data_IF_627982179667
#
_entry.id   IF_627982179667
#
_cell.length_a   1.000
_cell.length_b   1.000
_cell.length_c   1.000
_cell.angle_alpha   90.00
_cell.angle_beta   90.00
_cell.angle_gamma   90.00
#
_symmetry.space_group_name_H-M   'P 1'
#
loop_
_entity.id
_entity.type
_entity.pdbx_description
1 polymer ?
#
# COMPACT_ATOMS: atom_id res chain seq x y z
N UNK A 1 40.60 -51.45 64.31
CA UNK A 1 39.92 -51.86 63.28
C UNK A 1 39.91 -50.96 62.02
N UNK A 2 40.57 -51.22 61.01
CA UNK A 2 40.24 -51.16 59.63
C UNK A 2 39.94 -49.42 58.42
N UNK A 3 41.50 -49.00 58.43
CA UNK A 3 41.34 -48.29 57.42
C UNK A 3 40.23 -48.19 56.46
N UNK A 4 39.68 -46.69 55.96
CA UNK A 4 40.09 -46.22 54.54
C UNK A 4 39.76 -44.38 54.36
N UNK A 5 40.73 -44.30 53.49
CA UNK A 5 41.42 -42.95 53.49
C UNK A 5 40.29 -41.79 52.05
N UNK A 6 40.41 -40.70 52.12
CA UNK A 6 40.97 -39.94 51.40
C UNK A 6 41.47 -38.56 52.15
N UNK A 7 42.67 -37.85 52.66
CA UNK A 7 43.64 -37.58 51.57
C UNK A 7 43.57 -36.12 51.30
N UNK A 8 44.34 -35.24 51.74
CA UNK A 8 44.94 -33.64 50.96
C UNK A 8 44.06 -32.69 50.75
N UNK A 9 44.67 -31.69 50.83
CA UNK A 9 45.78 -31.22 51.15
C UNK A 9 45.52 -29.07 51.45
N UNK A 10 46.26 -29.12 52.38
CA UNK A 10 46.62 -27.42 52.28
C UNK A 10 47.65 -27.06 51.28
N UNK A 11 47.98 -26.13 50.68
CA UNK A 11 49.21 -25.56 49.91
C UNK A 11 48.95 -23.97 50.22
N UNK A 12 49.41 -23.40 50.97
CA UNK A 12 50.58 -22.69 50.76
C UNK A 12 50.46 -21.53 49.71
N UNK A 13 50.13 -20.24 49.99
CA UNK A 13 50.37 -18.93 49.35
C UNK A 13 51.87 -19.49 48.14
N UNK A 14 51.93 -19.13 46.54
CA UNK A 14 52.83 -18.52 46.02
C UNK A 14 52.31 -17.27 45.04
N UNK A 15 52.30 -16.16 45.62
CA UNK A 15 51.92 -15.00 44.72
C UNK A 15 52.99 -14.80 43.56
N UNK A 16 52.62 -15.00 42.56
CA UNK A 16 53.00 -15.28 40.95
C UNK A 16 52.52 -13.78 40.50
N UNK A 17 53.50 -13.04 40.84
CA UNK A 17 53.47 -11.59 39.67
C UNK A 17 53.62 -11.57 38.34
N UNK A 18 52.36 -11.71 37.82
CA UNK A 18 51.71 -12.68 36.62
C UNK A 18 51.63 -10.65 36.15
N UNK A 19 52.96 -10.35 35.42
CA UNK A 19 52.89 -8.50 34.77
C UNK A 19 52.07 -8.72 34.08
N UNK A 20 51.01 -7.94 34.12
CA UNK A 20 49.94 -7.31 33.73
C UNK A 20 50.51 -6.69 32.34
N UNK A 21 51.28 -7.02 31.14
CA UNK A 21 51.61 -6.22 30.25
C UNK A 21 50.68 -5.51 29.74
N UNK A 22 50.07 -4.22 30.31
CA UNK A 22 49.03 -3.91 29.12
C UNK A 22 49.53 -3.20 28.21
N UNK A 23 49.49 -4.29 26.77
CA UNK A 23 49.89 -3.61 25.81
C UNK A 23 48.56 -2.63 25.50
N UNK A 24 49.32 -1.42 25.23
CA UNK A 24 47.84 0.31 24.58
C UNK A 24 47.70 -0.97 23.61
N UNK A 25 46.54 -1.24 23.70
CA UNK A 25 45.05 -1.05 22.63
C UNK A 25 45.18 0.32 21.99
N UNK A 26 46.21 -0.06 20.44
CA UNK A 26 46.16 1.01 19.57
C UNK A 26 44.45 0.92 19.02
N UNK A 27 43.95 1.64 19.58
CA UNK A 27 42.26 2.25 18.71
C UNK A 27 43.09 2.56 17.21
N UNK A 28 42.92 1.90 16.20
CA UNK A 28 43.13 1.81 15.19
C UNK A 28 42.39 3.44 14.53
N UNK A 29 43.13 4.48 14.58
CA UNK A 29 42.27 5.98 13.69
C UNK A 29 41.08 5.59 12.84
N UNK A 30 39.97 5.93 13.43
CA UNK A 30 38.78 5.63 12.18
C UNK A 30 38.74 6.62 11.49
N UNK A 31 38.38 6.15 9.88
CA UNK A 31 38.89 6.93 8.72
C UNK A 31 37.12 7.69 8.70
N UNK A 32 37.10 8.53 7.94
CA UNK A 32 35.97 9.49 7.63
C UNK A 32 35.51 8.80 6.14
N UNK A 33 33.91 8.63 6.81
CA UNK A 33 33.03 9.05 5.36
C UNK A 33 32.92 10.14 5.17
N UNK A 34 32.30 10.95 4.23
CA UNK A 34 32.75 12.47 4.13
C UNK A 34 31.16 12.35 3.58
N UNK A 35 30.74 11.48 2.41
CA UNK A 35 29.59 11.80 1.40
C UNK A 35 29.03 9.95 1.19
N UNK A 36 27.85 9.87 0.72
CA UNK A 36 27.08 9.06 0.37
C UNK A 36 26.53 9.18 -0.92
N UNK A 37 26.23 7.69 -1.27
CA UNK A 37 26.09 7.71 -3.12
C UNK A 37 24.96 6.41 -3.10
N UNK A 38 23.73 7.03 -2.90
CA UNK A 38 22.18 5.66 -2.79
C UNK A 38 21.42 5.89 -3.68
N UNK A 39 21.10 4.80 -4.90
CA UNK A 39 20.53 4.66 -5.58
C UNK A 39 19.00 3.83 -4.88
N UNK A 40 17.75 4.49 -5.83
CA UNK A 40 16.64 4.07 -4.90
C UNK A 40 15.47 3.73 -5.66
N UNK A 41 15.47 2.57 -6.03
CA UNK A 41 14.46 2.10 -7.25
C UNK A 41 13.30 1.39 -6.03
N UNK A 42 11.72 2.30 -6.85
CA UNK A 42 10.59 1.74 -5.96
C UNK A 42 9.49 1.19 -6.86
N UNK A 43 9.12 -0.12 -6.49
CA UNK A 43 7.79 -0.19 -7.01
C UNK A 43 6.49 0.07 -5.95
N UNK A 44 5.98 1.05 -5.56
CA UNK A 44 4.73 0.57 -4.83
C UNK A 44 3.83 0.67 -5.81
N UNK A 45 2.90 0.04 -5.58
CA UNK A 45 1.59 0.19 -6.32
C UNK A 45 0.27 1.01 -4.80
N UNK A 46 -0.74 1.32 -5.89
CA UNK A 46 -2.05 1.89 -4.85
C UNK A 46 -2.86 0.40 -4.45
N UNK A 47 -3.13 1.02 -2.97
CA UNK A 47 -3.64 -0.20 -2.71
C UNK A 47 -2.87 -1.71 -1.97
N UNK A 48 -1.62 -1.54 -2.71
CA UNK A 48 -0.80 -2.35 -1.79
C UNK A 48 -0.39 -2.04 -0.06
N UNK A 49 -0.41 -3.31 0.77
CA UNK A 49 -0.22 -3.28 1.68
C UNK A 49 0.86 -2.42 2.30
N UNK A 50 1.17 -1.55 3.37
CA UNK A 50 2.46 -1.41 4.02
C UNK A 50 3.21 -2.44 4.09
N UNK A 51 4.13 -2.23 4.03
CA UNK A 51 5.54 -3.59 4.14
C UNK A 51 5.54 -4.81 3.37
N UNK A 52 4.33 -4.57 1.93
CA UNK A 52 4.26 -5.52 1.06
C UNK A 52 4.99 -4.84 -0.04
N UNK A 53 5.35 -3.62 0.03
CA UNK A 53 5.96 -3.13 -1.77
C UNK A 53 7.53 -3.65 -1.70
N UNK A 54 8.10 -3.15 -2.95
CA UNK A 54 9.13 -3.69 -3.93
C UNK A 54 10.20 -2.30 -3.65
N UNK A 55 10.85 -1.95 -2.62
CA UNK A 55 12.05 -1.16 -2.68
C UNK A 55 13.44 -1.86 -2.75
N UNK A 56 14.14 -1.38 -3.50
CA UNK A 56 15.21 -2.03 -3.73
C UNK A 56 16.62 -1.08 -3.59
N UNK A 57 17.36 -0.60 -2.69
CA UNK A 57 18.57 0.39 -2.24
C UNK A 57 20.11 -0.08 -2.56
N UNK A 58 20.37 0.47 -3.48
CA UNK A 58 21.67 0.22 -4.48
C UNK A 58 23.13 1.14 -3.87
N UNK A 59 23.53 0.67 -2.97
CA UNK A 59 24.70 1.58 -2.36
C UNK A 59 25.89 2.02 -3.65
N UNK A 60 25.94 3.01 -3.93
CA UNK A 60 27.28 2.92 -5.08
C UNK A 60 28.47 4.40 -4.69
N UNK A 61 28.77 3.89 -2.96
CA UNK A 61 29.65 4.80 -2.39
C UNK A 61 30.39 3.51 -1.89
N UNK A 62 31.60 3.64 -1.26
CA UNK A 62 32.56 2.87 -0.77
C UNK A 62 32.53 2.92 1.18
N UNK A 63 33.56 1.96 1.68
CA UNK A 63 33.32 1.69 2.91
C UNK A 63 32.36 2.10 3.85
N UNK A 64 30.71 1.88 3.26
CA UNK A 64 29.94 1.36 4.67
C UNK A 64 29.23 0.80 3.08
N UNK A 65 28.34 0.03 4.17
CA UNK A 65 26.62 -1.00 3.09
C UNK A 65 25.35 -0.58 3.45
N UNK A 66 24.68 -0.89 2.79
CA UNK A 66 22.77 -1.08 2.64
C UNK A 66 22.80 -2.05 4.12
N UNK A 67 21.75 -1.37 4.85
CA UNK A 67 21.58 -2.09 6.47
C UNK A 67 19.75 -3.12 5.95
N UNK A 68 19.32 -1.59 6.22
CA UNK A 68 17.95 -2.06 5.24
C UNK A 68 17.01 -0.26 5.73
N UNK A 69 15.55 -0.91 5.28
CA UNK A 69 14.82 0.32 5.66
C UNK A 69 13.68 0.39 6.33
N UNK A 70 12.93 1.53 7.00
CA UNK A 70 11.42 1.79 7.69
C UNK A 70 11.16 2.70 6.35
N UNK A 71 9.60 2.44 6.65
CA UNK A 71 8.49 3.10 5.86
C UNK A 71 8.33 4.04 7.31
N UNK A 72 7.90 5.54 7.00
CA UNK A 72 7.74 6.30 7.69
C UNK A 72 6.46 6.66 7.53
N UNK A 73 5.54 6.37 6.40
CA UNK A 73 4.19 6.58 6.07
C UNK A 73 3.70 5.70 7.37
N UNK A 74 2.31 6.04 7.55
CA UNK A 74 1.01 5.18 8.78
C UNK A 74 -0.13 5.10 7.18
N UNK A 75 -0.82 3.94 7.78
CA UNK A 75 -2.55 3.55 7.47
C UNK A 75 -1.61 2.31 7.02
N UNK A 76 -2.80 1.96 6.40
CA UNK A 76 -2.86 -0.13 5.80
C UNK A 76 -2.29 -0.22 4.56
N UNK A 77 -2.77 0.55 3.28
CA UNK A 77 -2.40 0.40 2.38
C UNK A 77 -1.60 1.81 1.59
N UNK A 78 -0.97 2.08 0.53
CA UNK A 78 -0.62 3.24 -0.14
C UNK A 78 -1.57 3.92 -0.76
N UNK A 79 -1.49 5.16 -0.39
CA UNK A 79 -2.85 5.72 -1.64
C UNK A 79 -2.53 6.92 -2.52
N UNK A 80 -3.26 7.36 -3.08
CA UNK A 80 -3.32 8.17 -4.22
C UNK A 80 -2.07 9.23 -3.52
N UNK A 81 -2.86 10.16 -2.76
CA UNK A 81 -2.40 11.37 -1.64
C UNK A 81 -0.99 11.36 -0.98
N UNK A 82 -0.58 9.95 -0.81
CA UNK A 82 0.20 9.46 -0.32
C UNK A 82 1.70 9.99 -1.24
N UNK A 83 2.50 10.38 -0.01
CA UNK A 83 4.34 10.52 -0.62
C UNK A 83 5.30 9.56 -0.18
N UNK A 84 5.65 8.50 -0.40
CA UNK A 84 6.29 7.70 0.14
C UNK A 84 7.78 8.30 1.10
N UNK A 85 7.63 8.23 2.19
CA UNK A 85 8.56 8.92 2.73
C UNK A 85 9.36 7.41 3.38
N UNK A 86 11.12 7.12 3.59
CA UNK A 86 11.35 5.84 3.97
C UNK A 86 12.70 6.18 5.12
N UNK A 87 13.22 6.21 5.95
CA UNK A 87 14.87 5.91 6.51
C UNK A 87 15.22 4.85 6.19
N UNK A 88 16.84 4.81 5.57
CA UNK A 88 17.35 3.93 5.08
C UNK A 88 18.56 3.93 6.03
N UNK A 89 18.82 3.01 6.60
CA UNK A 89 20.22 3.07 7.59
C UNK A 89 21.46 2.24 6.75
N UNK A 90 22.20 3.03 6.74
CA UNK A 90 23.95 2.71 5.79
C UNK A 90 24.56 2.51 6.78
N UNK A 91 25.57 1.64 7.05
CA UNK A 91 26.33 0.73 8.31
C UNK A 91 27.64 1.33 7.06
N UNK A 92 28.21 1.79 8.55
CA UNK A 92 30.00 2.21 7.67
C UNK A 92 30.58 0.79 8.14
N UNK A 93 31.98 0.73 7.69
CA UNK A 93 32.72 -0.93 7.53
C UNK A 93 33.92 -0.18 8.56
N UNK A 94 34.53 -1.60 8.61
CA UNK A 94 35.37 -1.39 10.27
C UNK A 94 36.36 -0.36 9.82
N UNK A 95 36.48 0.25 11.06
CA UNK A 95 37.10 1.40 11.19
C UNK A 95 36.59 2.44 10.42
N UNK A 96 36.08 2.36 9.49
CA UNK A 96 35.17 3.52 9.53
C UNK A 96 34.05 4.51 10.05
N UNK A 97 33.52 5.83 10.02
CA UNK A 97 32.31 6.05 10.70
C UNK A 97 31.81 7.57 9.76
N UNK A 98 30.84 7.83 9.61
CA UNK A 98 30.20 9.33 8.62
C UNK A 98 29.92 10.16 9.44
N UNK A 99 30.53 11.28 8.78
CA UNK A 99 31.67 12.32 8.76
C UNK A 99 30.86 13.45 8.19
N UNK A 100 29.65 13.04 7.67
CA UNK A 100 28.71 14.51 6.51
C UNK A 100 28.72 15.58 7.68
N UNK A 101 28.68 16.84 6.84
CA UNK A 101 28.50 18.01 6.90
C UNK A 101 27.27 18.93 6.08
N UNK A 102 26.89 18.46 5.29
CA UNK A 102 25.98 19.06 4.45
C UNK A 102 25.10 18.32 3.51
N UNK A 103 24.29 18.61 3.67
CA UNK A 103 23.17 18.07 2.37
C UNK A 103 23.43 17.32 0.89
N UNK A 104 24.03 18.38 0.49
CA UNK A 104 25.25 18.07 -0.55
C UNK A 104 26.12 16.63 -0.54
N UNK A 105 26.49 16.08 0.50
CA UNK A 105 27.41 15.43 0.36
C UNK A 105 26.36 13.59 0.27
N UNK A 106 25.34 13.83 0.55
CA UNK A 106 24.24 12.83 -0.04
C UNK A 106 24.01 13.00 -1.63
N UNK A 107 24.36 11.75 -2.41
CA UNK A 107 23.99 12.02 -3.53
C UNK A 107 22.82 10.59 -3.76
N UNK A 108 21.96 10.96 -4.18
CA UNK A 108 20.54 10.47 -4.70
C UNK A 108 20.25 9.95 -5.74
N UNK A 109 19.79 9.01 -6.07
CA UNK A 109 19.09 8.68 -7.30
C UNK A 109 17.89 7.97 -7.22
N UNK A 110 16.45 8.59 -7.63
CA UNK A 110 15.20 7.79 -7.54
C UNK A 110 14.03 8.37 -5.93
N UNK A 111 15.01 8.79 -5.33
CA UNK A 111 14.75 9.75 -3.75
C UNK A 111 15.19 10.57 -3.73
N UNK A 112 14.52 12.00 -3.01
CA UNK A 112 14.95 13.50 -2.47
C UNK A 112 15.44 13.02 -1.19
N UNK A 113 16.27 13.91 -0.94
CA UNK A 113 16.84 13.87 0.49
C UNK A 113 15.59 15.17 1.37
N UNK A 114 15.54 14.32 2.33
CA UNK A 114 14.82 15.05 3.99
C UNK A 114 15.90 15.33 4.69
N UNK A 115 16.63 14.27 5.49
CA UNK A 115 17.60 14.60 6.43
C UNK A 115 18.89 13.04 6.35
N UNK A 116 19.45 13.43 7.12
CA UNK A 116 20.78 12.68 7.71
C UNK A 116 20.89 12.48 8.79
N UNK A 117 20.30 11.78 9.93
CA UNK A 117 21.28 11.32 11.52
C UNK A 117 22.17 10.27 11.35
N UNK A 118 23.45 11.12 12.26
CA UNK A 118 24.35 10.08 13.13
C UNK A 118 23.65 9.32 13.80
N UNK A 119 23.94 7.65 14.39
CA UNK A 119 23.71 7.21 15.37
C UNK A 119 25.26 6.31 15.99
N UNK A 120 24.93 5.71 16.84
CA UNK A 120 26.59 4.44 16.87
C UNK A 120 27.06 5.22 17.22
N UNK A 121 27.91 6.65 18.01
CA UNK A 121 28.96 6.95 17.93
C UNK A 121 29.34 7.24 16.01
N UNK A 122 28.40 7.30 15.29
CA UNK A 122 28.59 7.50 13.63
C UNK A 122 28.83 6.64 13.03
N UNK A 123 29.10 5.21 13.50
CA UNK A 123 29.13 3.84 12.46
C UNK A 123 27.34 3.78 11.77
N UNK A 124 26.55 4.28 12.06
CA UNK A 124 25.05 4.28 11.39
C UNK A 124 25.03 5.58 10.71
N UNK A 125 23.97 5.73 9.70
CA UNK A 125 23.52 6.65 9.17
C UNK A 125 22.30 6.23 8.74
N UNK A 126 21.28 7.24 9.30
CA UNK A 126 20.02 7.08 9.12
C UNK A 126 19.64 8.06 8.14
N UNK A 127 19.17 7.79 7.00
CA UNK A 127 19.04 8.66 5.52
C UNK A 127 17.55 8.42 5.67
N UNK A 128 16.76 9.52 5.98
CA UNK A 128 15.83 9.98 5.62
C UNK A 128 15.72 10.42 3.85
N UNK A 129 14.37 10.07 3.31
CA UNK A 129 14.37 10.16 2.11
C UNK A 129 13.00 9.82 1.59
N UNK A 130 12.18 10.93 0.61
CA UNK A 130 11.15 10.75 0.01
C UNK A 130 10.89 10.50 -1.44
N UNK A 131 10.01 9.34 -1.75
CA UNK A 131 9.85 8.84 -3.10
C UNK A 131 9.27 9.11 -3.96
N UNK A 132 9.00 8.92 -5.20
CA UNK A 132 8.03 9.73 -6.22
C UNK A 132 6.53 9.81 -5.98
N UNK A 133 5.73 10.97 -5.71
CA UNK A 133 4.37 10.71 -5.30
C UNK A 133 3.81 10.32 -5.96
N UNK A 134 2.68 9.20 -5.06
CA UNK A 134 1.71 8.53 -5.64
C UNK A 134 0.72 8.93 -6.84
N UNK A 135 0.30 10.12 -6.85
CA UNK A 135 -0.63 11.21 -7.18
C UNK A 135 -0.86 10.93 -8.67
N UNK A 136 0.09 10.58 -9.10
CA UNK A 136 0.18 10.10 -11.06
C UNK A 136 0.04 8.69 -11.15
N UNK A 137 -0.18 7.93 -10.17
CA UNK A 137 -0.11 6.64 -10.19
C UNK A 137 -1.63 6.17 -10.19
N UNK A 138 -2.08 4.75 -11.42
CA UNK A 138 -3.00 4.32 -11.62
C UNK A 138 -3.84 3.45 -10.91
N UNK A 139 -4.17 2.81 -10.05
CA UNK A 139 -4.47 1.23 -9.60
C UNK A 139 -4.86 0.32 -10.29
N UNK A 140 -4.96 -0.71 -9.51
CA UNK A 140 -5.35 -2.20 -9.53
C UNK A 140 -6.05 -2.20 -10.61
N UNK A 141 -6.36 -2.63 -11.81
CA UNK A 141 -7.30 -3.29 -12.52
C UNK A 141 -8.47 -4.05 -12.04
N UNK A 142 -9.83 -3.53 -12.19
CA UNK A 142 -11.09 -4.08 -11.97
C UNK A 142 -11.48 -5.20 -12.88
N UNK A 143 -12.59 -6.24 -12.57
CA UNK A 143 -13.44 -6.47 -13.81
C UNK A 143 -14.03 -5.57 -14.53
N UNK A 144 -14.24 -5.79 -15.93
CA UNK A 144 -15.03 -5.13 -16.81
C UNK A 144 -16.33 -6.10 -17.49
N UNK A 145 -18.03 -5.71 -16.61
CA UNK A 145 -18.90 -6.34 -17.08
C UNK A 145 -19.47 -5.60 -17.88
N UNK A 146 -19.93 -6.24 -18.77
CA UNK A 146 -21.11 -5.74 -20.23
C UNK A 146 -22.32 -6.11 -19.78
N UNK A 147 -23.43 -5.99 -20.17
CA UNK A 147 -25.07 -6.39 -19.67
C UNK A 147 -25.51 -6.95 -20.95
N UNK A 148 -26.31 -7.27 -21.49
CA UNK A 148 -27.28 -7.71 -22.59
C UNK A 148 -27.95 -7.03 -22.99
N UNK A 149 -28.39 -5.75 -21.56
CA UNK A 149 -28.98 -4.27 -21.54
C UNK A 149 -28.36 -3.21 -22.44
N UNK A 150 -26.92 -3.85 -22.40
CA UNK A 150 -26.09 -2.60 -23.15
C UNK A 150 -25.34 -1.54 -21.72
N UNK A 151 -25.37 -1.81 -20.70
CA UNK A 151 -24.77 -1.29 -20.08
C UNK A 151 -23.06 -1.81 -19.76
N UNK A 152 -22.16 -1.29 -19.73
CA UNK A 152 -21.04 -1.35 -19.46
C UNK A 152 -20.32 -0.66 -17.66
N UNK A 153 -19.97 -1.54 -16.59
CA UNK A 153 -19.68 -1.31 -15.78
C UNK A 153 -18.32 -1.58 -15.20
N UNK A 154 -17.46 -1.15 -14.21
CA UNK A 154 -16.72 -1.32 -13.65
C UNK A 154 -16.40 -1.14 -12.22
N UNK A 155 -15.10 -1.84 -11.40
CA UNK A 155 -14.43 -1.50 -10.42
C UNK A 155 -14.36 -0.20 -9.88
N UNK A 156 -13.98 1.15 -9.39
CA UNK A 156 -12.85 2.13 -9.16
C UNK A 156 -11.76 1.24 -8.56
N UNK A 157 -11.09 2.51 -9.49
CA UNK A 157 -9.66 2.09 -10.07
C UNK A 157 -9.08 3.60 -9.25
N UNK A 158 -8.32 3.07 -8.40
CA UNK A 158 -7.75 4.70 -7.34
C UNK A 158 -6.63 5.12 -8.39
N UNK A 159 -6.59 6.38 -7.61
CA UNK A 159 -5.76 7.38 -8.72
C UNK A 159 -6.92 7.88 -10.26
N UNK A 160 -7.80 7.36 -10.54
CA UNK A 160 -8.64 7.51 -11.89
C UNK A 160 -9.28 8.75 -11.52
N UNK A 161 -9.50 9.68 -12.76
CA UNK A 161 -10.10 10.78 -12.32
C UNK A 161 -11.11 10.41 -13.49
N UNK A 162 -11.00 9.70 -14.64
CA UNK A 162 -12.05 9.65 -15.58
C UNK A 162 -11.47 7.96 -16.08
N UNK A 163 -12.31 7.76 -17.33
CA UNK A 163 -12.54 6.41 -18.09
C UNK A 163 -12.43 6.55 -19.64
N UNK A 164 -11.35 5.87 -20.20
CA UNK A 164 -11.49 5.60 -21.45
C UNK A 164 -12.22 4.46 -22.04
N UNK A 165 -13.23 4.95 -23.22
CA UNK A 165 -13.97 2.81 -23.21
C UNK A 165 -13.96 3.00 -24.46
N UNK A 166 -13.65 1.59 -25.29
CA UNK A 166 -14.00 1.18 -26.84
C UNK A 166 -14.97 -0.10 -26.90
N UNK A 167 -15.95 0.24 -27.93
CA UNK A 167 -17.02 -0.51 -28.11
C UNK A 167 -16.43 -1.55 -29.24
N UNK A 168 -16.65 -2.62 -28.95
CA UNK A 168 -16.28 -3.23 -30.46
C UNK A 168 -18.08 -4.37 -30.64
N UNK A 169 -17.87 -4.34 -32.37
CA UNK A 169 -19.02 -5.43 -32.32
C UNK A 169 -18.53 -5.67 -33.29
N UNK A 170 -18.55 -7.65 -33.54
CA UNK A 170 -18.04 -8.91 -34.42
C UNK A 170 -16.68 -8.26 -34.32
N UNK A 171 -15.62 -7.79 -33.12
CA UNK A 171 -14.56 -7.45 -33.46
C UNK A 171 -13.98 -5.85 -34.01
N UNK A 172 -14.94 -5.41 -34.74
CA UNK A 172 -14.41 -4.27 -35.20
C UNK A 172 -15.15 -3.02 -34.34
N UNK A 173 -14.31 -1.89 -34.08
CA UNK A 173 -14.94 -0.92 -33.13
C UNK A 173 -15.90 -0.05 -33.79
N UNK A 174 -16.68 0.58 -32.88
CA UNK A 174 -17.95 0.87 -33.19
C UNK A 174 -18.13 2.55 -33.34
N UNK A 175 -17.61 3.71 -33.83
CA UNK A 175 -18.34 4.75 -33.39
C UNK A 175 -16.67 5.81 -33.12
N UNK A 176 -16.80 6.15 -32.08
CA UNK A 176 -15.54 6.85 -31.51
C UNK A 176 -14.28 6.09 -31.76
N UNK A 177 -12.65 6.30 -31.88
CA UNK A 177 -12.04 5.90 -31.25
C UNK A 177 -12.31 5.11 -29.57
N UNK A 178 -12.28 6.28 -28.83
CA UNK A 178 -12.72 6.04 -27.35
C UNK A 178 -13.96 7.19 -26.82
N UNK A 179 -14.78 6.69 -26.16
CA UNK A 179 -15.65 7.30 -25.20
C UNK A 179 -14.67 7.82 -23.35
N UNK A 180 -15.35 8.71 -23.44
CA UNK A 180 -14.72 9.10 -21.33
C UNK A 180 -16.35 9.35 -20.97
N UNK A 181 -15.88 8.92 -19.66
CA UNK A 181 -17.11 9.16 -18.53
C UNK A 181 -15.97 9.44 -17.24
N UNK A 182 -16.03 10.22 -16.32
CA UNK A 182 -15.95 10.13 -15.13
C UNK A 182 -17.40 8.86 -13.65
N UNK A 183 -17.45 8.53 -14.34
CA UNK A 183 -18.28 7.19 -13.72
C UNK A 183 -17.96 6.09 -13.80
N UNK A 184 -18.26 4.92 -13.32
CA UNK A 184 -17.39 3.77 -13.46
C UNK A 184 -18.52 2.98 -13.92
N UNK A 185 -19.47 3.64 -14.86
CA UNK A 185 -20.67 2.70 -15.29
C UNK A 185 -20.53 4.05 -17.09
N UNK A 186 -21.02 3.06 -17.85
CA UNK A 186 -21.23 3.53 -19.22
C UNK A 186 -22.57 3.30 -20.12
N UNK A 187 -23.16 3.80 -20.02
CA UNK A 187 -24.67 3.41 -21.39
C UNK A 187 -24.50 3.28 -22.43
N UNK A 188 -24.12 1.95 -23.06
CA UNK A 188 -23.98 1.79 -24.78
C UNK A 188 -25.56 1.38 -25.61
N UNK A 189 -26.52 1.42 -24.94
CA UNK A 189 -28.08 0.56 -25.08
C UNK A 189 -28.34 1.46 -26.86
N UNK A 190 -27.54 2.54 -27.10
CA UNK A 190 -27.84 3.41 -28.03
C UNK A 190 -26.62 2.38 -29.39
N UNK A 191 -25.86 2.30 -29.23
CA UNK A 191 -24.69 1.27 -29.80
C UNK A 191 -24.71 -0.22 -29.89
N UNK A 192 -25.63 -0.64 -28.99
CA UNK A 192 -25.89 -1.86 -28.93
C UNK A 192 -27.94 -2.30 -29.34
N UNK A 193 -27.93 -1.35 -30.18
CA UNK A 193 -29.30 -1.23 -30.34
C UNK A 193 -29.83 -2.43 -31.74
N UNK A 194 -28.82 -3.04 -31.96
CA UNK A 194 -28.44 -4.30 -33.39
C UNK A 194 -27.69 -5.47 -32.81
N UNK A 195 -27.86 -6.65 -33.70
CA UNK A 195 -27.71 -8.19 -33.12
C UNK A 195 -26.16 -8.19 -33.63
N UNK A 196 -25.70 -9.12 -32.57
CA UNK A 196 -23.94 -9.39 -32.70
C UNK A 196 -23.40 -9.49 -31.55
N UNK A 197 -21.99 -9.64 -31.90
CA UNK A 197 -21.25 -9.63 -30.76
C UNK A 197 -19.97 -8.68 -29.92
N UNK A 198 -20.50 -8.53 -29.16
CA UNK A 198 -20.35 -7.01 -28.35
C UNK A 198 -18.67 -7.17 -27.16
N UNK A 199 -18.02 -6.43 -27.37
CA UNK A 199 -17.22 -6.13 -25.94
C UNK A 199 -16.81 -4.52 -26.14
N UNK A 200 -16.42 -4.55 -24.40
CA UNK A 200 -16.32 -3.24 -24.34
C UNK A 200 -14.79 -2.98 -23.64
N UNK A 201 -13.54 -2.49 -24.18
CA UNK A 201 -12.29 -2.28 -23.35
C UNK A 201 -12.60 -0.89 -22.77
N UNK A 202 -12.18 -0.66 -21.39
CA UNK A 202 -11.82 0.26 -20.63
C UNK A 202 -10.43 0.61 -19.84
N UNK A 203 -9.98 1.27 -20.33
CA UNK A 203 -8.71 2.05 -19.00
C UNK A 203 -8.94 3.40 -18.79
N UNK A 204 -8.23 3.09 -16.95
CA UNK A 204 -8.61 4.65 -16.32
C UNK A 204 -7.60 5.44 -17.11
N UNK A 205 -7.59 6.41 -16.72
CA UNK A 205 -6.69 7.88 -16.69
C UNK A 205 -6.81 8.21 -15.54
N UNK A 206 -5.63 8.63 -15.27
CA UNK A 206 -5.22 9.81 -13.67
C UNK A 206 -5.96 10.92 -13.99
N UNK A 207 -6.14 11.36 -12.65
CA UNK A 207 -7.16 12.86 -11.94
C UNK A 207 -6.35 13.84 -12.33
N UNK A 208 -4.84 13.79 -12.09
CA UNK A 208 -3.65 14.43 -12.47
C UNK A 208 -3.12 15.12 -13.31
N UNK A 209 -2.88 13.68 -14.26
CA UNK A 209 -1.91 13.61 -15.38
C UNK A 209 -2.92 12.44 -16.24
N UNK A 210 -3.24 13.05 -17.12
CA UNK A 210 -3.94 12.61 -18.17
C UNK A 210 -3.18 11.78 -18.95
N UNK A 211 -2.00 11.59 -19.20
CA UNK A 211 -1.09 11.02 -20.06
C UNK A 211 -0.67 9.57 -18.96
N UNK A 212 -1.04 9.93 -18.48
CA UNK A 212 -0.62 8.32 -16.87
C UNK A 212 -2.21 7.82 -17.13
N UNK A 213 -1.65 6.05 -17.56
CA UNK A 213 -2.94 5.63 -17.80
C UNK A 213 -2.63 4.15 -17.40
N UNK A 214 -3.94 3.38 -16.82
CA UNK A 214 -3.72 1.72 -16.46
C UNK A 214 -3.84 1.28 -18.11
N UNK A 215 -3.77 -0.12 -17.89
CA UNK A 215 -4.03 -0.91 -18.94
C UNK A 215 -5.19 -0.77 -19.20
N UNK A 216 -5.15 -1.30 -20.90
CA UNK A 216 -7.25 -1.89 -21.33
C UNK A 216 -7.27 -3.07 -20.53
N UNK A 217 -8.75 -3.11 -19.63
CA UNK A 217 -9.36 -4.00 -19.16
C UNK A 217 -10.39 -4.36 -20.17
N UNK A 218 -10.82 -5.57 -20.85
CA UNK A 218 -11.59 -6.14 -21.42
C UNK A 218 -12.80 -6.81 -20.91
N UNK A 219 -14.09 -6.65 -21.27
CA UNK A 219 -15.30 -6.98 -20.78
C UNK A 219 -15.34 -8.74 -21.44
N UNK A 220 -16.03 -9.81 -20.52
CA UNK A 220 -16.24 -10.90 -21.60
C UNK A 220 -17.33 -10.48 -22.83
N UNK A 221 -17.49 -11.59 -23.93
CA UNK A 221 -18.37 -10.84 -25.36
C UNK A 221 -20.06 -11.26 -24.71
N UNK A 222 -20.19 -10.27 -25.35
CA UNK A 222 -22.07 -10.20 -25.30
C UNK A 222 -22.69 -10.82 -26.37
N UNK A 223 -23.75 -11.60 -27.06
CA UNK A 223 -24.20 -11.99 -27.93
C UNK A 223 -25.78 -11.02 -28.12
N UNK A 224 -25.54 -10.55 -28.62
CA UNK A 224 -27.46 -9.60 -28.64
C UNK A 224 -28.16 -10.40 -29.98
N UNK A 225 -28.94 -10.99 -29.41
CA UNK A 225 -29.81 -11.78 -30.26
C UNK A 225 -30.95 -10.84 -31.41
N UNK A 226 -31.80 -11.00 -31.73
CA UNK A 226 -32.86 -9.86 -32.57
C UNK A 226 -33.87 -9.70 -31.53
N UNK A 227 -34.21 -10.63 -30.91
CA UNK A 227 -35.22 -10.65 -29.69
C UNK A 227 -34.85 -9.37 -28.71
N UNK A 228 -33.25 -9.39 -28.12
CA UNK A 228 -32.64 -8.19 -26.98
C UNK A 228 -32.59 -6.85 -27.58
N UNK A 229 -31.81 -7.07 -29.10
CA UNK A 229 -31.74 -5.96 -29.12
C UNK A 229 -33.41 -5.11 -29.72
N UNK A 230 -34.21 -5.69 -30.10
CA UNK A 230 -35.50 -5.18 -29.76
C UNK A 230 -35.92 -4.40 -28.58
N UNK A 231 -35.37 -5.71 -27.39
CA UNK A 231 -35.61 -5.47 -25.78
C UNK A 231 -35.11 -3.93 -25.77
N UNK A 232 -33.60 -3.70 -25.93
CA UNK A 232 -32.94 -2.68 -25.91
C UNK A 232 -33.74 -1.48 -26.35
N UNK A 233 -33.81 -1.50 -27.78
CA UNK A 233 -34.59 -0.24 -28.41
C UNK A 233 -35.95 -0.11 -27.64
N UNK A 234 -36.82 -0.70 -27.05
CA UNK A 234 -37.68 -0.22 -26.09
C UNK A 234 -37.76 -0.27 -25.08
N UNK A 235 -36.47 0.15 -24.07
CA UNK A 235 -36.47 0.21 -22.94
C UNK A 235 -36.81 -1.01 -21.77
N UNK A 236 -36.64 -1.90 -22.22
CA UNK A 236 -37.37 -3.33 -21.41
C UNK A 236 -36.36 -4.53 -21.37
N UNK A 237 -34.95 -3.87 -21.42
CA UNK A 237 -33.62 -5.07 -21.53
C UNK A 237 -33.37 -4.26 -19.58
N UNK A 238 -32.92 -5.83 -19.35
CA UNK A 238 -32.99 -6.43 -17.80
C UNK A 238 -31.31 -5.88 -17.67
N UNK A 239 -30.64 -5.21 -16.72
CA UNK A 239 -29.52 -4.67 -16.18
C UNK A 239 -28.94 -3.17 -15.90
N UNK A 240 -30.19 -2.25 -15.25
CA UNK A 240 -29.47 -0.95 -15.56
C UNK A 240 -28.29 -1.19 -13.97
N UNK A 241 -27.33 -0.16 -14.03
CA UNK A 241 -26.06 0.07 -13.30
C UNK A 241 -27.51 1.12 -12.12
N UNK A 242 -27.00 0.94 -10.89
CA UNK A 242 -27.73 1.05 -9.38
C UNK A 242 -26.73 2.08 -8.69
N UNK A 243 -26.49 3.19 -8.42
CA UNK A 243 -25.10 4.21 -7.71
C UNK A 243 -25.05 3.05 -6.67
N UNK A 244 -23.44 3.20 -6.06
CA UNK A 244 -23.47 2.37 -5.01
C UNK A 244 -24.36 2.84 -3.76
N UNK A 245 -24.81 2.14 -2.94
CA UNK A 245 -25.69 2.90 -1.47
C UNK A 245 -25.38 1.87 -0.84
N UNK A 246 -25.53 2.76 0.66
CA UNK A 246 -25.25 2.31 1.96
C UNK A 246 -27.08 1.82 1.65
N UNK A 247 -27.11 -0.29 2.32
CA UNK A 247 -28.36 -0.60 2.30
C UNK A 247 -28.59 -0.80 3.67
N UNK A 248 -29.48 -0.92 4.56
CA UNK A 248 -29.97 -1.71 5.82
C UNK A 248 -30.83 -2.51 6.03
N UNK A 249 -30.32 -3.22 6.49
CA UNK A 249 -31.00 -4.58 6.49
C UNK A 249 -31.59 -4.98 7.85
N UNK A 250 -32.92 -5.02 8.46
CA UNK A 250 -32.81 -4.94 9.92
C UNK A 250 -31.96 -3.71 10.40
N UNK A 251 -30.92 -4.03 11.55
CA UNK A 251 -30.12 -3.03 12.10
C UNK A 251 -28.70 -3.03 11.96
N UNK A 252 -28.56 -4.05 10.69
CA UNK A 252 -27.19 -4.09 10.40
C UNK A 252 -27.23 -3.30 8.85
N UNK A 253 -26.22 -3.10 8.50
CA UNK A 253 -25.89 -2.17 7.38
C UNK A 253 -24.75 -2.89 6.55
N UNK A 254 -25.40 -2.58 5.00
CA UNK A 254 -24.10 -3.20 4.46
C UNK A 254 -23.91 -2.51 3.09
N UNK A 255 -22.56 -2.06 2.05
CA UNK A 255 -22.61 -1.27 1.15
C UNK A 255 -22.83 -2.18 -0.17
N UNK A 256 -24.05 -2.03 -1.32
CA UNK A 256 -24.09 -2.63 -2.33
C UNK A 256 -23.19 -1.59 -3.21
N UNK A 257 -22.33 -2.37 -4.01
CA UNK A 257 -21.37 -1.86 -4.95
C UNK A 257 -22.42 -1.56 -6.87
N UNK A 258 -22.29 -0.83 -7.39
CA UNK A 258 -22.44 -0.64 -8.71
C UNK A 258 -22.91 -1.38 -9.74
N UNK A 259 -22.54 -2.39 -9.24
CA UNK A 259 -22.73 -3.23 -9.48
C UNK A 259 -22.99 -4.87 -9.52
N UNK A 260 -23.69 -4.30 -8.14
CA UNK A 260 -24.58 -5.22 -7.23
C UNK A 260 -24.18 -6.23 -6.18
N UNK A 261 -22.86 -6.16 -6.67
CA UNK A 261 -21.83 -6.83 -5.27
C UNK A 261 -21.57 -5.96 -4.23
N UNK A 262 -20.71 -6.56 -3.10
CA UNK A 262 -20.81 -5.86 -1.88
C UNK A 262 -19.73 -6.52 -1.18
N UNK A 263 -18.62 -5.61 -0.33
CA UNK A 263 -17.92 -6.37 0.37
C UNK A 263 -17.86 -7.02 1.61
N UNK A 264 -17.39 -8.45 1.57
CA UNK A 264 -17.26 -9.35 2.42
C UNK A 264 -15.91 -9.66 3.01
N UNK A 265 -16.04 -9.91 4.50
CA UNK A 265 -14.74 -9.94 5.66
C UNK A 265 -13.33 -9.30 5.12
N UNK A 266 -13.64 -7.81 5.02
CA UNK A 266 -12.66 -7.07 4.82
C UNK A 266 -13.00 -5.64 5.30
N UNK A 267 -11.58 -4.79 4.92
CA UNK A 267 -11.76 -3.38 5.40
C UNK A 267 -12.22 -2.74 3.69
N UNK A 268 -13.09 -2.03 3.42
CA UNK A 268 -13.36 -0.85 2.82
C UNK A 268 -13.16 0.57 3.12
N UNK A 269 -12.68 1.20 2.06
CA UNK A 269 -12.60 2.69 1.88
C UNK A 269 -13.52 3.41 1.21
N UNK A 270 -14.58 3.76 1.82
CA UNK A 270 -15.70 4.07 1.07
C UNK A 270 -16.28 5.92 1.28
N UNK A 271 -16.19 6.79 0.97
CA UNK A 271 -15.91 8.16 1.01
C UNK A 271 -14.93 8.75 1.94
N UNK A 272 -13.68 8.38 1.92
CA UNK A 272 -12.82 8.35 2.48
C UNK A 272 -12.64 7.78 4.03
N UNK A 273 -13.81 7.67 4.24
CA UNK A 273 -13.31 6.75 5.72
C UNK A 273 -13.32 5.06 5.38
N UNK A 274 -12.96 4.39 6.51
CA UNK A 274 -12.52 3.38 6.35
C UNK A 274 -13.71 2.60 7.43
N UNK A 275 -14.32 1.18 7.13
CA UNK A 275 -15.11 0.26 7.37
C UNK A 275 -14.77 -1.24 7.48
N UNK A 276 -15.43 -1.94 8.52
CA UNK A 276 -14.97 -3.10 8.30
C UNK A 276 -16.03 -3.96 8.23
N UNK A 277 -16.02 -5.02 7.06
CA UNK A 277 -17.29 -5.89 6.99
C UNK A 277 -16.92 -7.44 7.38
N UNK A 278 -18.20 -7.58 7.68
CA UNK A 278 -17.69 -8.68 8.48
C UNK A 278 -18.17 -10.08 7.07
N UNK A 279 -17.98 -11.52 7.33
CA UNK A 279 -18.34 -12.66 6.22
C UNK A 279 -19.50 -12.86 5.74
N UNK A 280 -20.67 -11.86 6.14
CA UNK A 280 -21.98 -12.05 5.51
C UNK A 280 -22.11 -10.86 4.44
N UNK A 281 -20.92 -9.72 4.99
CA UNK A 281 -20.87 -7.97 4.39
C UNK A 281 -21.58 -7.18 5.33
N UNK A 282 -21.52 -7.50 6.35
CA UNK A 282 -22.24 -6.28 6.81
C UNK A 282 -21.24 -5.83 7.74
N UNK A 283 -21.45 -4.41 7.87
CA UNK A 283 -20.91 -3.72 8.52
C UNK A 283 -20.64 -3.76 9.88
N UNK A 284 -19.56 -3.70 10.65
CA UNK A 284 -18.99 -3.74 11.97
C UNK A 284 -18.84 -2.50 12.54
N UNK A 285 -19.11 -1.94 14.25
CA UNK A 285 -19.09 -1.53 15.23
C UNK A 285 -18.54 -1.49 16.53
N UNK A 286 -18.01 -0.78 16.82
CA UNK A 286 -17.41 -1.14 18.08
C UNK A 286 -15.74 -1.26 18.27
N UNK A 287 -15.64 -2.07 19.04
CA UNK A 287 -13.75 -2.85 18.88
C UNK A 287 -13.98 -3.80 17.94
N UNK A 288 -13.18 -4.21 16.99
CA UNK A 288 -12.48 -5.23 16.33
C UNK A 288 -10.72 -5.08 16.10
N UNK A 289 -10.51 -6.89 16.13
CA UNK A 289 -9.31 -7.29 15.81
C UNK A 289 -9.20 -7.47 14.81
N UNK A 290 -8.06 -7.26 13.81
CA UNK A 290 -7.51 -7.51 12.23
C UNK A 290 -6.26 -7.62 12.56
N UNK A 291 -6.08 -8.85 12.55
CA UNK A 291 -4.48 -9.51 12.31
C UNK A 291 -3.47 -8.59 13.57
N UNK A 292 -4.11 -9.38 14.98
CA UNK A 292 -3.30 -9.08 15.87
C UNK A 292 -3.41 -7.45 16.52
N UNK A 293 -3.76 -6.39 15.86
CA UNK A 293 -4.14 -4.85 16.10
C UNK A 293 -5.72 -5.05 16.15
N UNK A 294 -6.01 -3.78 17.21
CA UNK A 294 -6.78 -3.68 17.46
C UNK A 294 -7.27 -2.17 17.11
N UNK A 295 -8.48 -1.64 17.21
CA UNK A 295 -8.72 -0.90 16.07
C UNK A 295 -10.65 -0.52 16.39
N UNK A 296 -11.17 0.61 16.68
CA UNK A 296 -12.24 0.81 16.97
C UNK A 296 -13.31 1.49 15.65
N UNK A 297 -14.63 0.79 15.28
CA UNK A 297 -15.19 1.19 14.43
C UNK A 297 -16.43 1.81 15.13
N UNK A 298 -16.95 3.00 14.81
CA UNK A 298 -17.29 4.52 15.59
C UNK A 298 -18.90 3.54 16.11
N UNK A 299 -19.82 3.63 16.98
CA UNK A 299 -20.83 2.68 17.21
C UNK A 299 -21.83 3.20 16.07
N UNK A 300 -21.65 4.56 15.97
CA UNK A 300 -23.18 4.48 14.82
C UNK A 300 -23.11 4.85 13.56
N UNK A 301 -22.14 5.15 13.35
CA UNK A 301 -21.92 5.19 11.37
C UNK A 301 -20.23 4.20 11.38
N UNK A 302 -20.08 3.42 11.89
CA UNK A 302 -18.63 2.16 11.73
C UNK A 302 -17.52 3.10 11.14
N UNK A 303 -17.50 4.40 10.94
CA UNK A 303 -16.63 4.60 10.64
C UNK A 303 -15.32 4.15 11.45
N UNK A 304 -13.68 4.16 10.96
CA UNK A 304 -12.60 3.19 11.98
C UNK A 304 -12.54 4.68 12.47
N UNK A 305 -11.94 4.76 14.14
CA UNK A 305 -11.48 6.30 14.65
C UNK A 305 -10.17 5.84 14.50
N UNK A 306 -9.54 7.29 14.26
CA UNK A 306 -8.29 7.09 14.41
C UNK A 306 -7.39 8.91 15.00
N UNK A 307 -6.60 8.70 15.70
CA UNK A 307 -5.63 10.21 15.96
C UNK A 307 -6.86 10.64 17.09
N UNK A 308 -7.86 9.49 17.86
CA UNK A 308 -8.67 10.18 18.80
C UNK A 308 -8.69 9.23 19.92
N UNK A 309 -9.11 9.77 21.15
CA UNK A 309 -9.79 8.92 22.18
C UNK A 309 -11.00 8.20 22.02
N UNK A 310 -11.51 7.06 22.18
CA UNK A 310 -12.40 6.17 21.98
C UNK A 310 -13.42 6.78 23.19
N UNK A 311 -14.83 6.62 22.99
CA UNK A 311 -15.80 6.73 23.65
C UNK A 311 -15.84 6.00 24.91
N UNK A 312 -15.19 4.45 25.31
CA UNK A 312 -14.51 3.88 26.45
C UNK A 312 -13.29 4.83 27.09
N UNK A 313 -12.10 5.36 26.57
CA UNK A 313 -11.17 6.19 27.01
C UNK A 313 -9.85 5.91 26.74
N UNK A 314 -10.23 4.50 25.11
CA UNK A 314 -8.53 4.19 24.98
C UNK A 314 -8.62 5.10 24.04
N UNK A 315 -6.63 5.27 23.94
CA UNK A 315 -6.12 6.18 22.71
C UNK A 315 -5.89 5.75 21.61
N UNK A 316 -6.45 5.95 20.31
CA UNK A 316 -5.72 5.78 19.51
C UNK A 316 -4.94 6.52 18.40
N UNK A 317 -3.82 5.69 17.69
CA UNK A 317 -2.84 6.12 17.16
C UNK A 317 -3.44 6.71 15.74
N UNK A 318 -2.40 7.50 15.45
CA UNK A 318 -2.88 7.52 13.53
C UNK A 318 -3.21 6.89 12.80
N UNK A 319 -3.07 5.45 13.25
CA UNK A 319 -3.04 4.31 11.83
C UNK A 319 -4.76 3.68 12.28
N UNK A 320 -4.70 3.87 13.90
CA UNK A 320 -6.23 3.66 14.51
C UNK A 320 -5.51 2.42 15.12
N UNK A 321 -4.75 2.42 15.87
CA UNK A 321 -4.10 1.00 16.17
C UNK A 321 -4.39 1.46 17.89
N UNK A 322 -4.70 0.92 18.91
CA UNK A 322 -4.57 0.93 20.22
C UNK A 322 -3.07 0.83 20.77
N UNK A 323 -3.04 2.69 21.52
CA UNK A 323 -2.10 2.46 21.92
C UNK A 323 -1.76 1.96 23.14
N UNK A 324 -1.07 0.78 23.52
CA UNK A 324 -0.59 0.12 25.01
C UNK A 324 -0.13 1.45 26.03
N UNK A 325 -0.47 1.46 27.18
CA UNK A 325 0.18 2.26 27.82
C UNK A 325 1.18 2.46 28.20
#
# INVERSE_FOLDING_TARGET
>A
MYNWKKVCGAVLVVAALAGMLAFPSFAAKKKKITSVNVDVESHIGLGVRYGEEEIEINVRGRNYTYDYYEIENFGFEWMEDDIPEITIYLRADEGYYFSLTKASAVKLTGATYVKATKQDSSETLALRVKLPSMQEMVGAETEVVLTDGGFASWGEIRGAGSYELRLYKNGTGVGATYQSTEQVFYDYTDQMSKPGTYQVKVRAVNKQNKESKGKWMESETVTISQEMADAIRNGTAAGLPIKGEWKKEGERWWYQHEDGTYTQNNWEQIDKKWYLFDEEGYMRTGWVEWEGEKYYCHDETGEMLKDTTTPDGYILDSAGHLKNR
#
